data_IF_143272323595
#
_entry.id   IF_143272323595
#
_cell.length_a   1.000
_cell.length_b   1.000
_cell.length_c   1.000
_cell.angle_alpha   90.00
_cell.angle_beta   90.00
_cell.angle_gamma   90.00
#
_symmetry.space_group_name_H-M   'P 1'
#
loop_
_entity.id
_entity.type
_entity.pdbx_description
1 polymer ?
#
# COMPACT_ATOMS: atom_id res chain seq x y z
N UNK A 1 -5.97 -22.42 14.65
CA UNK A 1 -7.05 -21.39 15.00
C UNK A 1 -7.02 -20.65 13.34
N UNK A 2 -7.51 -21.04 12.64
CA UNK A 2 -7.77 -19.90 11.79
C UNK A 2 -8.22 -18.41 12.12
N UNK A 3 -6.73 -17.61 11.98
CA UNK A 3 -6.43 -16.35 11.79
C UNK A 3 -7.27 -15.45 11.20
N UNK A 4 -7.70 -14.77 11.69
CA UNK A 4 -8.75 -13.59 11.01
C UNK A 4 -7.89 -12.57 9.86
N UNK A 5 -6.93 -12.92 9.79
CA UNK A 5 -5.58 -11.87 8.98
C UNK A 5 -6.02 -11.43 7.53
N UNK A 6 -7.68 -12.34 7.43
CA UNK A 6 -7.70 -10.99 6.12
C UNK A 6 -8.81 -9.96 6.43
N UNK A 7 -8.80 -9.79 7.78
CA UNK A 7 -8.93 -8.93 8.01
C UNK A 7 -8.28 -7.68 8.43
N UNK A 8 -7.04 -8.04 8.82
CA UNK A 8 -6.09 -7.40 9.34
C UNK A 8 -5.10 -7.19 8.37
N UNK A 9 -4.94 -7.30 7.49
CA UNK A 9 -3.74 -7.40 6.67
C UNK A 9 -4.44 -6.80 5.17
N UNK A 10 -5.52 -6.95 4.65
CA UNK A 10 -6.33 -6.51 3.62
C UNK A 10 -6.63 -7.68 2.59
N UNK A 11 -6.55 -8.92 3.21
CA UNK A 11 -7.13 -9.94 1.94
C UNK A 11 -8.61 -10.01 2.25
N UNK A 12 -9.24 -9.16 2.38
CA UNK A 12 -10.77 -8.47 1.49
C UNK A 12 -10.71 -8.35 -0.26
N UNK A 13 -11.64 -9.17 -0.87
CA UNK A 13 -11.40 -8.75 -2.53
C UNK A 13 -12.12 -7.36 -2.75
N UNK A 14 -11.51 -6.53 -3.79
CA UNK A 14 -11.83 -5.71 -4.31
C UNK A 14 -11.77 -5.75 -5.52
N UNK A 15 -12.97 -5.49 -6.52
CA UNK A 15 -12.94 -4.85 -7.62
C UNK A 15 -11.03 -3.75 -8.23
N UNK A 16 -10.89 -4.88 -8.99
CA UNK A 16 -9.36 -4.17 -9.18
C UNK A 16 -9.65 -2.87 -10.44
N UNK A 17 -10.71 -3.28 -11.34
CA UNK A 17 -10.99 -2.45 -12.02
C UNK A 17 -12.11 -0.96 -11.21
N UNK A 18 -11.38 0.38 -12.14
CA UNK A 18 -11.92 1.75 -10.91
C UNK A 18 -13.35 2.12 -11.72
N UNK A 19 -13.97 1.50 -12.89
CA UNK A 19 -14.89 2.01 -13.39
C UNK A 19 -16.13 0.72 -13.10
N UNK A 20 -15.22 -0.58 -12.45
CA UNK A 20 -16.27 -1.25 -11.85
C UNK A 20 -16.30 -0.87 -10.40
N UNK A 21 -15.32 -0.59 -9.78
CA UNK A 21 -14.75 -0.38 -8.00
C UNK A 21 -15.91 0.85 -7.88
N UNK A 22 -15.78 1.99 -8.89
CA UNK A 22 -16.57 3.15 -8.67
C UNK A 22 -17.43 2.82 -9.15
N UNK A 23 -18.41 1.93 -9.91
CA UNK A 23 -19.51 2.23 -10.76
C UNK A 23 -20.68 2.62 -9.59
N UNK A 24 -21.36 3.60 -9.91
CA UNK A 24 -22.73 3.61 -8.80
C UNK A 24 -22.21 4.48 -7.62
N UNK A 25 -20.82 4.29 -7.05
CA UNK A 25 -20.54 4.61 -5.87
C UNK A 25 -21.09 6.32 -5.16
N UNK A 26 -21.49 6.26 -4.00
CA UNK A 26 -22.29 7.12 -3.11
C UNK A 26 -21.50 8.42 -3.73
N UNK A 27 -20.30 8.41 -2.98
CA UNK A 27 -19.27 9.26 -2.61
C UNK A 27 -18.56 10.07 -3.98
N UNK A 28 -18.68 8.72 -5.05
CA UNK A 28 -17.21 9.07 -5.92
C UNK A 28 -17.98 9.05 -7.43
N UNK A 29 -19.29 9.00 -7.35
CA UNK A 29 -19.66 9.62 -9.02
C UNK A 29 -20.34 10.81 -8.97
N UNK A 30 -20.65 11.68 -9.75
CA UNK A 30 -21.38 12.27 -10.59
C UNK A 30 -20.60 13.47 -10.48
N UNK A 31 -20.85 15.24 -10.77
CA UNK A 31 -19.96 16.21 -11.79
C UNK A 31 -18.79 16.99 -10.50
N UNK A 32 -19.52 16.48 -8.80
CA UNK A 32 -18.53 16.68 -7.86
C UNK A 32 -18.55 15.64 -6.85
N UNK A 33 -17.87 14.66 -7.02
CA UNK A 33 -17.60 13.63 -6.42
C UNK A 33 -16.78 14.37 -4.41
N UNK A 34 -17.66 13.69 -3.52
CA UNK A 34 -17.47 14.02 -1.91
C UNK A 34 -16.14 14.42 -1.98
N UNK A 35 -15.85 15.60 -1.63
CA UNK A 35 -14.21 16.00 -1.00
C UNK A 35 -14.10 16.39 0.78
N UNK A 36 -13.65 15.64 1.58
CA UNK A 36 -13.25 15.29 2.75
C UNK A 36 -12.17 16.65 2.78
N UNK A 37 -12.02 17.87 3.83
CA UNK A 37 -11.13 18.55 3.73
C UNK A 37 -9.95 18.61 4.95
N UNK A 38 -9.21 16.95 4.27
CA UNK A 38 -8.00 17.56 4.78
C UNK A 38 -6.53 17.93 5.06
N UNK A 39 -6.01 17.44 5.72
CA UNK A 39 -4.40 18.28 5.62
C UNK A 39 -3.24 17.11 5.95
N UNK A 40 -2.42 17.09 5.77
CA UNK A 40 -1.30 16.52 5.51
C UNK A 40 -0.98 15.83 7.13
N UNK A 41 -1.44 16.58 7.78
CA UNK A 41 -1.37 15.83 9.33
C UNK A 41 -2.56 15.46 10.21
N UNK A 42 -3.45 15.17 9.20
CA UNK A 42 -4.29 14.03 9.30
C UNK A 42 -3.62 12.75 9.04
N UNK A 43 -2.75 12.59 8.44
CA UNK A 43 -2.50 10.92 7.93
C UNK A 43 -0.41 11.15 8.22
N UNK A 44 -0.85 11.06 9.29
CA UNK A 44 0.54 10.33 10.31
C UNK A 44 0.70 8.89 9.98
N UNK A 45 2.06 8.58 9.67
CA UNK A 45 3.11 7.24 9.61
C UNK A 45 2.58 7.00 10.72
N UNK A 46 2.59 5.33 10.74
CA UNK A 46 2.24 4.36 12.08
C UNK A 46 3.21 4.41 12.79
N UNK A 47 3.49 4.70 13.91
CA UNK A 47 5.04 5.14 14.79
C UNK A 47 4.85 3.70 15.35
N UNK A 48 5.71 3.17 14.18
CA UNK A 48 5.79 1.57 15.24
C UNK A 48 7.10 1.13 14.88
N UNK A 49 8.21 0.17 15.78
CA UNK A 49 9.50 0.00 15.11
C UNK A 49 9.27 -0.52 13.74
N UNK A 50 8.96 -1.17 13.35
CA UNK A 50 8.69 -1.95 11.83
C UNK A 50 8.74 -0.39 10.55
N UNK A 51 8.03 0.22 10.90
CA UNK A 51 7.54 1.34 10.09
C UNK A 51 8.74 2.77 9.85
N UNK A 52 9.23 2.42 11.49
CA UNK A 52 10.36 3.65 11.47
C UNK A 52 11.66 2.87 11.08
N UNK A 53 11.81 1.34 10.71
CA UNK A 53 13.20 0.99 10.24
C UNK A 53 12.82 1.35 8.75
N UNK A 54 11.87 0.10 8.20
CA UNK A 54 11.58 0.35 6.91
C UNK A 54 11.57 2.05 6.02
N UNK A 55 10.99 3.00 7.20
CA UNK A 55 11.16 4.51 6.39
C UNK A 55 12.43 4.49 6.21
N UNK A 56 13.14 4.19 7.65
CA UNK A 56 14.86 4.71 7.54
C UNK A 56 15.48 4.00 5.87
N UNK A 57 15.32 2.65 6.22
CA UNK A 57 15.48 1.89 4.67
C UNK A 57 15.20 2.55 3.54
N UNK A 58 14.13 2.84 3.21
CA UNK A 58 13.80 3.25 1.98
C UNK A 58 14.15 4.76 2.10
N UNK A 59 14.29 5.64 2.58
CA UNK A 59 14.83 6.87 2.35
C UNK A 59 16.57 7.08 2.29
N UNK A 60 16.80 5.58 2.86
CA UNK A 60 18.38 5.48 2.17
C UNK A 60 18.97 4.87 1.02
N UNK A 61 17.78 3.89 0.28
CA UNK A 61 18.15 3.37 -0.87
C UNK A 61 17.23 4.32 -2.16
N UNK A 62 15.95 4.99 -1.67
CA UNK A 62 15.81 5.40 -3.03
C UNK A 62 16.29 6.65 -2.90
N UNK A 63 16.20 7.59 -4.16
CA UNK A 63 16.23 8.70 -4.34
C UNK A 63 15.16 9.89 -3.92
N UNK A 64 14.91 11.00 -3.28
CA UNK A 64 14.57 12.24 -3.07
C UNK A 64 13.24 11.92 -3.34
N UNK A 65 13.25 11.93 -4.99
CA UNK A 65 11.97 12.55 -5.24
C UNK A 65 10.39 11.62 -5.11
N UNK A 66 11.91 9.80 -5.59
CA UNK A 66 10.68 8.70 -5.41
C UNK A 66 9.94 8.49 -4.06
N UNK A 67 10.91 8.76 -3.05
CA UNK A 67 10.96 8.51 -1.38
C UNK A 67 9.59 9.54 -1.08
N UNK A 68 9.68 11.02 -1.60
CA UNK A 68 8.86 11.57 -1.22
C UNK A 68 7.46 11.10 -2.31
N UNK A 69 8.00 10.74 -3.19
CA UNK A 69 6.11 10.01 -3.84
C UNK A 69 5.63 8.94 -2.85
N UNK A 70 6.45 8.27 -2.39
CA UNK A 70 6.24 7.23 -1.60
C UNK A 70 5.36 7.77 -0.42
N UNK A 71 5.86 8.92 0.27
CA UNK A 71 5.26 9.60 1.09
C UNK A 71 4.17 10.36 0.93
N UNK A 72 3.69 10.76 -0.68
CA UNK A 72 2.44 11.10 -1.15
C UNK A 72 1.45 10.04 -1.07
N UNK A 73 1.75 9.20 -2.01
CA UNK A 73 0.73 7.20 -2.01
C UNK A 73 0.07 7.16 -0.58
N UNK A 74 1.10 7.43 0.15
CA UNK A 74 0.51 7.22 1.44
C UNK A 74 -0.96 8.12 1.67
N UNK A 75 -0.51 8.97 1.82
CA UNK A 75 -1.85 10.49 2.06
C UNK A 75 -2.68 10.48 1.24
N UNK A 76 -3.04 10.20 -0.22
CA UNK A 76 -3.65 10.27 -1.09
C UNK A 76 -4.50 8.55 -0.85
N UNK A 77 -4.08 7.44 -0.30
CA UNK A 77 -4.60 6.19 -0.53
C UNK A 77 -5.51 6.65 0.63
N UNK A 78 -4.87 6.63 1.80
CA UNK A 78 -5.13 7.49 3.21
C UNK A 78 -6.82 8.04 3.17
N UNK A 79 -6.65 9.23 2.48
CA UNK A 79 -7.44 10.46 1.97
C UNK A 79 -9.08 9.72 1.31
N UNK A 80 -8.31 8.81 0.49
CA UNK A 80 -9.57 7.82 -0.52
C UNK A 80 -10.10 6.62 0.38
N UNK A 81 -9.69 6.19 0.96
CA UNK A 81 -9.90 5.11 2.19
C UNK A 81 -10.90 5.61 2.73
N UNK A 82 -10.67 6.72 3.72
CA UNK A 82 -11.51 7.17 4.71
C UNK A 82 -12.60 8.24 3.99
N UNK A 83 -12.46 8.46 2.65
CA UNK A 83 -13.75 9.77 2.17
C UNK A 83 -14.75 8.26 1.61
N UNK A 84 -14.25 7.73 0.71
CA UNK A 84 -14.71 6.72 -0.60
C UNK A 84 -14.96 5.52 0.48
N UNK A 85 -14.58 4.74 1.26
CA UNK A 85 -14.51 3.49 1.57
C UNK A 85 -14.41 3.28 3.37
N UNK A 86 -15.31 3.63 3.92
CA UNK A 86 -15.47 3.56 5.08
C UNK A 86 -16.01 2.34 5.51
N UNK A 87 -16.60 1.16 5.59
CA UNK A 87 -16.97 -0.05 5.63
C UNK A 87 -15.41 -0.56 5.05
N UNK A 88 -14.23 0.09 4.83
CA UNK A 88 -13.13 -0.86 4.89
C UNK A 88 -12.18 -0.78 6.67
N UNK A 89 -13.01 0.10 7.56
CA UNK A 89 -12.51 0.13 8.39
C UNK A 89 -11.22 0.52 8.78
N UNK A 90 -10.40 1.51 7.62
CA UNK A 90 -9.44 1.71 7.45
C UNK A 90 -8.39 2.34 8.95
N UNK A 91 -8.99 3.11 9.53
CA UNK A 91 -8.92 4.05 10.45
C UNK A 91 -8.86 3.74 11.95
N UNK A 92 -9.86 2.21 11.44
CA UNK A 92 -9.99 1.81 13.35
C UNK A 92 -8.93 0.69 13.20
N UNK A 93 -8.41 -0.17 12.08
CA UNK A 93 -7.67 -0.99 12.35
C UNK A 93 -5.60 -0.72 12.24
N UNK A 94 -5.33 -0.55 12.95
CA UNK A 94 -4.10 0.08 12.90
C UNK A 94 -2.97 -1.01 12.24
N UNK A 95 -3.80 -2.06 11.98
CA UNK A 95 -2.57 -3.65 11.29
C UNK A 95 -2.76 -2.50 9.72
N UNK A 96 -4.25 -2.42 9.14
CA UNK A 96 -4.35 -2.09 7.79
C UNK A 96 -3.45 -1.25 7.68
N UNK A 97 -3.39 0.05 8.92
CA UNK A 97 -2.52 1.28 8.22
C UNK A 97 -1.23 1.01 8.29
N UNK A 98 -0.73 0.18 9.45
CA UNK A 98 0.89 -0.18 9.00
C UNK A 98 1.00 -0.72 7.80
N UNK A 99 -0.14 -2.24 7.82
CA UNK A 99 0.83 -2.77 6.53
C UNK A 99 0.47 -1.65 4.93
N UNK A 100 -0.48 -0.44 5.17
CA UNK A 100 -0.64 -0.27 3.99
C UNK A 100 0.47 0.83 3.69
N UNK A 101 1.50 1.69 5.27
CA UNK A 101 2.13 2.36 5.40
C UNK A 101 3.58 2.03 4.67
N UNK A 102 3.55 0.54 4.84
CA UNK A 102 4.69 -0.56 4.73
C UNK A 102 4.88 -0.75 3.22
N UNK A 103 3.38 -0.64 2.46
CA UNK A 103 3.36 -1.01 0.92
C UNK A 103 3.59 0.31 0.18
N UNK A 104 3.27 1.21 0.54
CA UNK A 104 3.89 2.63 0.15
C UNK A 104 4.88 2.73 0.05
N UNK A 105 5.81 3.12 1.31
CA UNK A 105 7.28 2.84 1.27
C UNK A 105 8.17 2.41 -0.05
N UNK A 106 7.51 1.16 0.12
CA UNK A 106 8.42 0.44 -0.45
C UNK A 106 8.31 -0.39 -1.57
N UNK A 107 6.57 0.11 -2.11
CA UNK A 107 5.97 -0.38 -3.76
C UNK A 107 7.32 0.40 -4.82
N UNK A 108 8.66 1.28 -4.50
CA UNK A 108 9.23 1.99 -5.40
C UNK A 108 10.50 0.95 -5.25
N UNK A 109 10.75 0.31 -4.36
CA UNK A 109 11.70 -0.06 -3.88
C UNK A 109 13.06 -0.64 -4.82
N UNK A 110 12.27 -1.53 -5.47
CA UNK A 110 13.03 -2.59 -6.83
C UNK A 110 13.29 -0.97 -7.93
N UNK A 111 13.52 0.12 -7.72
CA UNK A 111 13.82 0.91 -8.77
C UNK A 111 15.06 1.93 -8.23
N UNK A 112 15.92 1.24 -6.91
CA UNK A 112 17.11 1.93 -6.39
C UNK A 112 17.80 1.26 -6.76
N UNK A 113 18.73 2.22 -7.34
CA UNK A 113 20.25 1.47 -7.48
C UNK A 113 20.71 0.18 -7.37
N UNK A 114 20.55 0.66 -6.21
CA UNK A 114 21.42 -1.08 -5.58
C UNK A 114 20.48 -2.10 -5.70
N UNK A 115 19.45 -2.26 -6.59
CA UNK A 115 18.79 -3.41 -6.66
C UNK A 115 18.29 -3.40 -8.15
N UNK A 116 18.28 -2.42 -9.23
CA UNK A 116 17.78 -2.22 -10.98
C UNK A 116 18.05 -2.93 -11.36
N UNK A 117 20.19 -2.71 -11.04
CA UNK A 117 21.12 -3.50 -11.91
C UNK A 117 21.53 -5.04 -11.30
N UNK A 118 20.92 -5.24 -10.37
CA UNK A 118 21.31 -6.76 -9.61
C UNK A 118 20.22 -7.98 -10.04
N UNK A 119 19.07 -8.14 -10.87
CA UNK A 119 18.36 -8.81 -11.24
C UNK A 119 17.95 -8.43 -13.04
N UNK A 120 17.41 -9.57 -13.31
CA UNK A 120 16.78 -9.19 -14.69
C UNK A 120 15.18 -9.76 -14.49
N UNK A 121 14.79 -9.60 -13.15
CA UNK A 121 13.17 -9.65 -13.27
C UNK A 121 12.86 -8.16 -13.40
N UNK A 122 11.37 -7.82 -13.40
CA UNK A 122 10.82 -6.38 -13.82
C UNK A 122 11.05 -5.91 -12.19
N UNK A 123 10.47 -4.35 -11.68
CA UNK A 123 11.61 -4.00 -10.39
C UNK A 123 10.14 -4.65 -9.52
N UNK A 124 9.18 -4.25 -9.94
CA UNK A 124 7.60 -4.78 -9.09
C UNK A 124 7.63 -5.53 -8.77
N UNK A 125 8.80 -7.00 -9.21
CA UNK A 125 8.84 -8.24 -8.73
C UNK A 125 9.67 -8.43 -7.87
N UNK A 126 11.23 -7.70 -8.28
CA UNK A 126 12.59 -7.67 -7.76
C UNK A 126 12.31 -6.50 -6.09
N UNK A 127 11.02 -5.17 -6.29
CA UNK A 127 10.54 -4.56 -5.04
C UNK A 127 10.11 -5.28 -4.11
N UNK A 128 8.92 -6.25 -4.93
CA UNK A 128 8.21 -7.01 -3.73
C UNK A 128 8.85 -8.31 -2.68
N UNK A 129 9.78 -8.82 -3.71
CA UNK A 129 10.91 -9.72 -2.77
C UNK A 129 11.75 -8.97 -1.80
N UNK A 130 12.17 -8.11 -2.09
CA UNK A 130 12.95 -7.21 -1.30
C UNK A 130 12.16 -6.53 0.03
N UNK A 131 10.75 -7.02 -0.23
CA UNK A 131 10.08 -5.63 0.56
C UNK A 131 9.56 -6.95 1.82
N UNK A 132 8.56 -8.61 0.95
CA UNK A 132 9.06 -9.01 1.80
C UNK A 132 9.83 -9.82 3.16
N UNK A 133 11.31 -9.88 2.04
CA UNK A 133 12.27 -10.33 2.87
C UNK A 133 12.63 -9.33 4.05
N UNK A 134 12.38 -8.16 4.04
CA UNK A 134 12.82 -7.05 4.97
C UNK A 134 11.80 -7.16 6.10
N UNK A 135 10.36 -7.49 5.91
CA UNK A 135 9.52 -7.31 6.85
C UNK A 135 9.26 -8.22 7.92
N UNK A 136 9.81 -9.64 7.02
CA UNK A 136 10.38 -10.68 7.82
C UNK A 136 11.27 -10.56 8.70
N UNK A 137 12.40 -10.01 8.14
CA UNK A 137 13.66 -9.95 9.23
C UNK A 137 13.73 -9.15 10.18
N UNK A 138 12.70 -8.08 9.91
CA UNK A 138 12.54 -6.77 11.20
C UNK A 138 11.44 -7.89 12.16
N UNK A 139 10.83 -8.31 12.26
CA UNK A 139 10.08 -9.77 12.97
C UNK A 139 8.62 -8.94 12.55
N UNK A 140 8.28 -8.86 11.35
CA UNK A 140 6.95 -8.36 10.77
C UNK A 140 6.53 -9.57 10.87
N UNK A 141 4.84 -9.63 11.11
CA UNK A 141 3.91 -10.72 10.94
C UNK A 141 4.24 -11.38 9.17
N UNK A 142 3.92 -12.65 9.03
CA UNK A 142 4.23 -13.24 8.09
C UNK A 142 3.07 -12.86 6.97
N UNK A 143 1.72 -12.50 7.17
CA UNK A 143 0.28 -12.25 6.24
C UNK A 143 0.69 -10.96 5.99
N UNK A 144 1.73 -9.81 7.30
CA UNK A 144 1.49 -8.63 6.88
C UNK A 144 2.51 -8.45 5.33
N UNK A 145 3.45 -9.16 5.78
CA UNK A 145 4.95 -9.46 4.58
C UNK A 145 4.15 -10.07 3.40
N UNK A 146 3.52 -11.10 2.94
CA UNK A 146 2.66 -11.83 2.18
C UNK A 146 1.93 -10.97 1.46
N UNK A 147 0.87 -9.66 2.38
CA UNK A 147 0.12 -8.41 1.50
C UNK A 147 0.87 -7.45 1.21
N UNK A 148 1.68 -6.67 2.16
CA UNK A 148 2.70 -5.96 1.32
C UNK A 148 3.52 -6.99 -0.09
N UNK A 149 3.83 -7.93 -0.35
CA UNK A 149 4.26 -8.44 -1.27
C UNK A 149 3.16 -8.02 -2.56
N UNK A 150 2.29 -8.96 -2.52
CA UNK A 150 1.26 -9.49 -3.35
C UNK A 150 0.74 -8.14 -3.81
N UNK A 151 0.83 -6.76 -3.04
CA UNK A 151 0.15 -5.36 -3.16
C UNK A 151 1.35 -4.67 -4.12
N UNK A 152 2.73 -4.98 -3.82
CA UNK A 152 4.12 -4.65 -4.74
C UNK A 152 3.78 -5.05 -5.83
N UNK A 153 3.72 -6.67 -6.23
CA UNK A 153 3.84 -6.95 -7.61
C UNK A 153 2.70 -6.73 -8.26
N UNK A 154 1.51 -5.86 -8.15
CA UNK A 154 0.45 -6.20 -8.74
C UNK A 154 0.34 -4.66 -8.84
N UNK A 155 1.27 -3.49 -8.42
CA UNK A 155 1.07 -2.08 -8.62
C UNK A 155 1.18 -1.60 -9.63
N UNK A 156 1.24 -2.30 -10.89
CA UNK A 156 1.63 -1.79 -12.16
C UNK A 156 0.49 -2.87 -12.60
N UNK A 157 -0.24 -3.50 -12.72
CA UNK A 157 -1.14 -4.10 -13.65
C UNK A 157 -2.47 -3.21 -14.21
N UNK A 158 -2.19 -2.63 -14.43
CA UNK A 158 -3.22 -1.64 -14.30
C UNK A 158 -4.42 -1.42 -15.64
N UNK A 159 -4.29 -2.71 -16.27
CA UNK A 159 -5.32 -2.75 -17.53
C UNK A 159 -5.93 -4.76 -17.37
N UNK A 160 -6.07 -4.93 -16.39
CA UNK A 160 -6.76 -6.97 -15.97
C UNK A 160 -7.53 -6.20 -15.58
N UNK A 161 -8.50 -6.84 -15.73
CA UNK A 161 -9.81 -7.43 -15.14
C UNK A 161 -10.10 -8.07 -13.85
N UNK A 162 -10.70 -8.23 -12.90
CA UNK A 162 -10.60 -8.91 -12.01
C UNK A 162 -10.54 -8.70 -10.77
N UNK A 163 -10.36 -9.19 -9.69
CA UNK A 163 -10.54 -8.99 -7.96
C UNK A 163 -8.73 -8.82 -7.99
N UNK A 164 -8.23 -8.10 -6.69
CA UNK A 164 -7.17 -8.07 -5.84
C UNK A 164 -7.24 -8.44 -4.48
N UNK A 165 -6.32 -9.06 -4.22
CA UNK A 165 -6.47 -9.50 -2.58
C UNK A 165 -5.08 -7.96 -1.83
N UNK A 166 -5.36 -7.59 -1.10
CA UNK A 166 -4.42 -6.66 -0.84
C UNK A 166 -5.26 -5.26 -1.22
N UNK A 167 -4.90 -4.46 -0.31
CA UNK A 167 -5.38 -2.66 -0.63
C UNK A 167 -5.13 -1.94 -1.55
N UNK A 168 -5.99 -1.42 -2.39
CA UNK A 168 -5.35 -0.74 -3.60
C UNK A 168 -4.42 -0.42 -3.40
N UNK A 169 -2.73 -0.45 -3.46
CA UNK A 169 -1.83 0.30 -3.98
C UNK A 169 -2.13 0.55 -5.38
N UNK A 170 -2.22 2.19 -5.43
CA UNK A 170 -2.64 2.83 -6.37
C UNK A 170 -4.13 2.73 -7.76
#
# INVERSE_FOLDING_TARGET
MATEDWKLYGFAPVPRDPEVLFKDHPTATGPNPKQDPFTVDDFPLPDTPIVREVRAFAQKELDEQTFNHSNRVFVYGSALARTHFPEWQYSETPSIVETYALSCLLHDIGTAEKFLATTHLSFEFKGAIVARDLILALGGPEPAADSVCDAIIRHQDIFVTGCVWGWLCM
#
